data_IF_082620583815
#
_entry.id   IF_082620583815
#
_cell.length_a   1.000
_cell.length_b   1.000
_cell.length_c   1.000
_cell.angle_alpha   90.00
_cell.angle_beta   90.00
_cell.angle_gamma   90.00
#
_symmetry.space_group_name_H-M   'P 1'
#
loop_
_entity.id
_entity.type
_entity.pdbx_description
1 polymer ?
#
# COMPACT_ATOMS: atom_id res chain seq x y z
N UNK A 1 -25.63 -13.40 11.96
CA UNK A 1 -24.46 -13.13 11.32
C UNK A 1 -23.77 -11.79 11.34
N UNK A 2 -22.41 -11.46 11.28
CA UNK A 2 -21.77 -10.32 11.35
C UNK A 2 -22.11 -10.04 9.77
N UNK A 3 -22.20 -8.71 9.79
CA UNK A 3 -22.32 -8.25 8.22
C UNK A 3 -21.34 -8.15 7.47
N UNK A 4 -20.62 -8.84 6.69
CA UNK A 4 -19.03 -8.75 6.28
C UNK A 4 -19.56 -7.42 5.25
N UNK A 5 -17.64 -6.70 5.97
CA UNK A 5 -17.74 -5.22 5.42
C UNK A 5 -17.49 -5.19 4.12
N UNK A 6 -17.34 -5.93 2.75
CA UNK A 6 -17.24 -6.18 1.33
C UNK A 6 -18.15 -6.72 0.71
N UNK A 7 -19.14 -6.89 0.98
CA UNK A 7 -19.96 -7.61 0.55
C UNK A 7 -20.16 -7.36 -1.20
N UNK A 8 -20.09 -8.21 -2.00
CA UNK A 8 -20.19 -7.60 -3.42
C UNK A 8 -19.25 -6.58 -3.83
N UNK A 9 -18.00 -6.06 -3.25
CA UNK A 9 -17.39 -5.09 -3.52
C UNK A 9 -16.23 -5.93 -4.89
N UNK A 10 -16.00 -5.27 -5.40
CA UNK A 10 -14.83 -5.77 -6.19
C UNK A 10 -13.54 -5.22 -6.01
N UNK A 11 -11.95 -5.98 -5.87
CA UNK A 11 -11.20 -5.40 -5.59
C UNK A 11 -10.09 -5.68 -6.44
N UNK A 12 -9.01 -5.25 -6.67
CA UNK A 12 -8.22 -5.21 -7.27
C UNK A 12 -6.39 -5.15 -6.21
N UNK A 13 -5.97 -5.97 -6.31
CA UNK A 13 -4.80 -5.93 -5.06
C UNK A 13 -3.43 -6.20 -6.35
N UNK A 14 -2.28 -5.67 -5.98
CA UNK A 14 -0.89 -5.78 -6.79
C UNK A 14 -0.32 -6.26 -5.99
N UNK A 15 0.39 -7.35 -6.44
CA UNK A 15 1.70 -7.78 -5.12
C UNK A 15 1.42 -9.17 -4.53
N UNK A 16 0.17 -9.53 -4.87
CA UNK A 16 -0.87 -10.26 -3.89
C UNK A 16 -0.29 -11.92 -3.31
N UNK A 17 0.91 -12.60 -4.64
CA UNK A 17 1.20 -13.70 -4.49
C UNK A 17 2.02 -13.86 -3.51
N UNK A 18 2.03 -13.20 -1.95
CA UNK A 18 2.82 -13.79 -1.14
C UNK A 18 2.40 -12.51 0.12
N UNK A 19 2.89 -13.16 1.35
CA UNK A 19 3.33 -11.73 2.20
C UNK A 19 1.65 -11.13 2.65
N UNK A 20 1.68 -9.65 2.61
CA UNK A 20 0.93 -8.53 3.18
C UNK A 20 -0.44 -8.44 2.24
N UNK A 21 0.24 -8.71 0.80
CA UNK A 21 -0.76 -8.74 -0.03
C UNK A 21 -1.49 -9.87 -0.73
N UNK A 22 -1.15 -11.48 0.34
CA UNK A 22 -1.94 -12.09 -0.02
C UNK A 22 -2.89 -12.57 1.43
N UNK A 23 -2.57 -12.05 2.62
CA UNK A 23 -3.30 -11.86 3.88
C UNK A 23 -4.66 -10.87 3.15
N UNK A 24 -4.19 -9.71 2.81
CA UNK A 24 -5.56 -9.03 2.21
C UNK A 24 -6.25 -9.66 1.23
N UNK A 25 -5.68 -10.28 0.42
CA UNK A 25 -7.07 -10.63 -0.73
C UNK A 25 -7.69 -12.04 -0.10
N UNK A 26 -6.99 -12.63 0.88
CA UNK A 26 -7.54 -13.60 1.97
C UNK A 26 -8.81 -13.02 2.84
N UNK A 27 -8.59 -11.91 3.49
CA UNK A 27 -9.54 -11.46 4.42
C UNK A 27 -10.16 -10.67 3.14
N UNK A 28 -10.18 -9.81 1.96
CA UNK A 28 -11.28 -9.30 0.97
C UNK A 28 -12.07 -10.57 1.27
N UNK A 29 -11.51 -11.95 0.49
CA UNK A 29 -12.95 -12.91 0.24
C UNK A 29 -13.29 -12.72 1.76
N UNK A 30 -12.86 -13.46 2.78
CA UNK A 30 -13.56 -13.58 3.50
C UNK A 30 -14.55 -12.36 4.12
N UNK A 31 -14.32 -11.11 4.05
CA UNK A 31 -15.43 -10.15 3.65
C UNK A 31 -16.29 -10.00 2.82
N UNK A 32 -16.51 -11.19 2.11
CA UNK A 32 -17.15 -11.01 0.54
C UNK A 32 -17.22 -10.38 -0.26
N UNK A 33 -15.87 -9.85 -0.67
CA UNK A 33 -15.41 -9.45 -1.63
C UNK A 33 -15.42 -10.45 -3.00
N UNK A 34 -15.42 -9.92 -4.16
CA UNK A 34 -14.87 -11.00 -5.13
C UNK A 34 -13.21 -9.70 -5.49
N UNK A 35 -12.40 -10.65 -5.92
CA UNK A 35 -11.13 -9.76 -5.89
C UNK A 35 -10.18 -10.50 -7.41
N UNK A 36 -9.57 -9.20 -7.73
CA UNK A 36 -8.43 -9.65 -9.14
C UNK A 36 -7.24 -9.12 -8.27
N UNK A 37 -6.22 -10.67 -8.41
CA UNK A 37 -4.84 -10.40 -7.43
C UNK A 37 -3.67 -10.68 -8.76
N UNK A 38 -2.76 -9.69 -8.95
CA UNK A 38 -1.72 -9.62 -9.97
C UNK A 38 -0.65 -9.73 -9.16
N UNK A 39 0.92 -10.47 -9.44
CA UNK A 39 1.90 -10.66 -9.87
C UNK A 39 3.00 -10.42 -10.91
N UNK A 40 3.92 -11.01 -10.58
CA UNK A 40 4.89 -11.16 -11.85
C UNK A 40 5.61 -12.50 -11.82
N UNK A 41 5.35 -13.25 -10.41
CA UNK A 41 6.09 -14.15 -10.59
C UNK A 41 4.59 -15.43 -10.87
N UNK A 42 4.55 -15.94 -12.31
CA UNK A 42 3.38 -16.85 -12.17
C UNK A 42 3.20 -18.24 -11.66
N UNK A 43 4.33 -18.94 -11.24
CA UNK A 43 4.18 -19.80 -10.01
C UNK A 43 3.84 -19.78 -8.88
N UNK A 44 3.86 -18.74 -7.94
CA UNK A 44 3.82 -18.11 -6.83
C UNK A 44 2.55 -17.38 -6.71
N UNK A 45 2.34 -16.63 -7.97
CA UNK A 45 0.39 -16.42 -8.31
C UNK A 45 -0.65 -17.48 -8.17
N UNK A 46 -0.23 -18.59 -9.69
CA UNK A 46 -0.92 -19.64 -9.17
C UNK A 46 -0.75 -20.56 -7.91
N UNK A 47 0.08 -20.65 -7.11
CA UNK A 47 -0.08 -21.23 -5.96
C UNK A 47 -1.17 -20.00 -4.67
N UNK A 48 -1.35 -19.32 -5.02
CA UNK A 48 -1.87 -18.05 -3.90
C UNK A 48 -2.83 -17.89 -4.57
N UNK A 49 -3.54 -18.62 -5.53
CA UNK A 49 -4.78 -18.67 -6.63
C UNK A 49 -5.68 -20.12 -5.97
N UNK A 50 -4.71 -20.91 -5.77
CA UNK A 50 -4.99 -22.38 -5.38
C UNK A 50 -5.98 -22.16 -4.03
N UNK A 51 -4.68 -21.91 -3.16
CA UNK A 51 -4.95 -21.51 -1.52
C UNK A 51 -6.58 -20.91 -1.40
N UNK A 52 -6.78 -19.37 -1.96
CA UNK A 52 -7.55 -18.46 -1.92
C UNK A 52 -8.97 -19.24 -2.58
N UNK A 53 -8.97 -19.72 -3.73
CA UNK A 53 -10.22 -20.48 -4.19
C UNK A 53 -11.11 -21.65 -2.94
N UNK A 54 -9.96 -22.20 -2.26
CA UNK A 54 -10.69 -22.73 -1.21
C UNK A 54 -11.19 -22.09 -0.24
N UNK A 55 -11.46 -20.87 0.04
CA UNK A 55 -12.05 -19.77 0.98
C UNK A 55 -13.10 -19.03 0.39
N UNK A 56 -13.63 -19.49 -1.05
CA UNK A 56 -14.41 -18.59 -1.33
C UNK A 56 -15.74 -18.98 -1.38
N UNK A 57 -16.80 -18.16 -0.82
CA UNK A 57 -18.04 -18.70 -1.13
C UNK A 57 -18.66 -18.72 -2.45
N UNK A 58 -19.77 -19.50 -2.46
CA UNK A 58 -20.65 -20.27 -3.80
C UNK A 58 -20.22 -18.81 -4.86
N UNK A 59 -20.38 -17.63 -4.46
CA UNK A 59 -21.21 -16.65 -5.60
C UNK A 59 -19.97 -15.91 -5.31
N UNK A 60 -19.14 -15.84 -4.84
CA UNK A 60 -17.70 -15.20 -5.09
C UNK A 60 -16.66 -15.64 -6.26
N UNK A 61 -15.75 -14.63 -6.83
CA UNK A 61 -14.58 -14.93 -8.00
C UNK A 61 -13.20 -14.19 -7.72
N UNK A 62 -12.68 -15.06 -8.45
CA UNK A 62 -11.30 -14.25 -8.33
C UNK A 62 -10.35 -14.17 -9.63
N UNK A 63 -10.00 -13.19 -9.95
CA UNK A 63 -9.17 -13.01 -10.98
C UNK A 63 -7.59 -13.40 -11.15
N UNK A 64 -7.08 -13.43 -11.54
CA UNK A 64 -5.58 -13.93 -11.15
C UNK A 64 -4.73 -13.64 -12.23
N UNK A 65 -3.76 -12.32 -12.85
CA UNK A 65 -3.46 -11.99 -13.84
C UNK A 65 -1.88 -11.84 -13.91
N UNK A 66 -1.15 -12.13 -14.01
CA UNK A 66 0.41 -12.50 -14.30
C UNK A 66 0.67 -11.36 -14.98
N UNK A 67 1.14 -9.75 -13.81
CA UNK A 67 1.45 -8.35 -14.66
C UNK A 67 2.71 -7.93 -14.25
N UNK A 68 3.28 -7.07 -14.48
CA UNK A 68 4.29 -6.25 -13.83
C UNK A 68 3.78 -4.83 -13.63
N UNK A 69 3.80 -4.33 -12.83
CA UNK A 69 2.92 -2.90 -12.56
C UNK A 69 3.87 -1.60 -12.75
N UNK A 70 4.93 -1.92 -13.27
CA UNK A 70 5.72 -0.93 -14.04
C UNK A 70 5.48 -0.84 -15.75
N UNK A 71 5.04 -2.08 -16.45
CA UNK A 71 4.33 -2.13 -17.63
C UNK A 71 3.11 -1.28 -17.74
N UNK A 72 3.13 -0.79 -18.15
CA UNK A 72 1.83 0.06 -18.69
C UNK A 72 0.42 -0.99 -19.44
N UNK A 73 1.07 -2.02 -20.21
CA UNK A 73 0.19 -2.71 -21.15
C UNK A 73 -0.08 -3.81 -19.86
N UNK A 74 0.48 -4.02 -19.15
CA UNK A 74 0.17 -5.07 -18.11
C UNK A 74 -0.85 -4.53 -17.16
N UNK A 75 -0.50 -2.82 -16.55
CA UNK A 75 -1.78 -2.34 -15.87
C UNK A 75 -2.75 -2.45 -16.72
N UNK A 76 -3.16 -2.02 -17.75
CA UNK A 76 -4.04 -1.73 -18.41
C UNK A 76 -5.03 -3.00 -18.78
N UNK A 77 -4.31 -4.51 -19.14
CA UNK A 77 -4.53 -5.56 -19.37
C UNK A 77 -5.68 -5.96 -17.70
N UNK A 78 -4.91 -5.97 -16.80
CA UNK A 78 -5.04 -6.27 -15.31
C UNK A 78 -6.77 -5.44 -15.09
N UNK A 79 -6.97 -3.97 -15.18
CA UNK A 79 -8.00 -3.42 -15.35
C UNK A 79 -9.16 -3.87 -16.49
N UNK A 80 -8.95 -3.66 -17.45
CA UNK A 80 -9.82 -4.32 -18.38
C UNK A 80 -10.54 -5.59 -18.42
N UNK A 81 -9.14 -6.15 -17.87
CA UNK A 81 -9.71 -7.98 -17.75
C UNK A 81 -10.99 -7.54 -16.07
N UNK A 82 -10.30 -6.90 -14.99
CA UNK A 82 -11.59 -7.21 -14.25
C UNK A 82 -12.88 -6.31 -14.13
N UNK A 83 -12.48 -5.23 -15.10
CA UNK A 83 -14.40 -4.50 -15.58
C UNK A 83 -14.93 -5.45 -16.49
N UNK A 84 -14.00 -5.93 -17.28
CA UNK A 84 -14.87 -7.19 -18.14
C UNK A 84 -15.66 -8.43 -17.31
N UNK A 85 -14.84 -8.55 -15.82
CA UNK A 85 -15.22 -9.80 -15.38
C UNK A 85 -16.25 -9.91 -14.46
N UNK A 86 -15.92 -8.44 -13.87
CA UNK A 86 -17.05 -8.02 -12.58
C UNK A 86 -18.07 -7.08 -13.13
N UNK A 87 -17.69 -6.10 -13.74
CA UNK A 87 -18.46 -5.20 -14.67
C UNK A 87 -18.02 -3.67 -13.97
N UNK A 88 -17.72 -3.75 -12.60
CA UNK A 88 -17.28 -2.95 -11.49
C UNK A 88 -15.92 -3.01 -10.91
N UNK A 89 -15.42 -2.27 -10.22
CA UNK A 89 -14.12 -1.89 -9.33
C UNK A 89 -14.40 -0.81 -8.43
N UNK A 90 -14.15 -1.41 -6.81
CA UNK A 90 -14.43 0.29 -6.35
C UNK A 90 -13.11 0.14 -5.21
N UNK A 91 -12.09 -1.14 -5.12
CA UNK A 91 -10.99 -0.67 -4.41
C UNK A 91 -10.13 -1.49 -4.91
N UNK A 92 -8.78 -0.19 -4.88
CA UNK A 92 -7.60 -0.32 -5.22
C UNK A 92 -6.67 -1.09 -3.81
N UNK A 93 -5.93 -1.90 -3.76
CA UNK A 93 -4.81 -1.77 -3.20
C UNK A 93 -3.63 -2.30 -4.03
N UNK A 94 -2.53 -0.85 -3.66
CA UNK A 94 -1.39 -0.90 -4.44
C UNK A 94 -0.51 -1.13 -2.98
N UNK A 95 -0.47 -2.58 -3.40
CA UNK A 95 0.61 -3.35 -2.62
C UNK A 95 1.80 -3.88 -3.16
N UNK A 96 2.31 -3.98 -4.27
CA UNK A 96 3.37 -4.14 -4.98
C UNK A 96 4.63 -3.48 -5.03
N UNK A 97 5.64 -3.61 -4.03
CA UNK A 97 6.80 -2.92 -4.02
C UNK A 97 8.17 -3.69 -3.72
N UNK A 98 9.48 -2.95 -3.92
CA UNK A 98 10.14 -3.63 -3.72
C UNK A 98 11.49 -2.61 -2.88
N UNK A 99 12.36 -2.93 -2.28
CA UNK A 99 13.77 -2.22 -1.78
C UNK A 99 14.20 -1.69 -2.78
N UNK A 100 14.39 -2.41 -3.64
CA UNK A 100 15.69 -2.27 -4.48
C UNK A 100 17.36 -2.26 -4.25
N UNK A 101 17.88 -1.63 -4.32
CA UNK A 101 19.35 -1.50 -4.10
C UNK A 101 19.89 -0.94 -2.82
N UNK A 102 21.15 -1.70 -2.41
CA UNK A 102 21.28 -1.66 -0.71
C UNK A 102 22.61 -1.13 -0.77
N UNK A 103 23.26 0.07 -0.10
CA UNK A 103 24.48 0.48 -0.21
C UNK A 103 24.79 2.18 -0.38
N UNK A 104 25.68 2.60 -0.08
CA UNK A 104 25.96 3.97 -0.58
C UNK A 104 25.70 4.24 -1.89
N UNK A 105 25.29 5.61 -1.83
CA UNK A 105 24.44 5.84 -3.39
C UNK A 105 25.55 6.04 -4.50
N UNK A 106 26.45 6.29 -3.67
CA UNK A 106 27.65 6.30 -5.05
C UNK A 106 27.91 4.79 -5.88
N UNK A 107 27.47 3.82 -4.48
CA UNK A 107 28.24 2.47 -5.23
C UNK A 107 27.04 1.33 -5.56
N UNK A 108 25.81 2.10 -5.45
CA UNK A 108 24.45 1.00 -5.91
C UNK A 108 24.39 1.30 -7.65
N UNK A 109 24.13 0.31 -7.53
CA UNK A 109 23.66 0.50 -9.54
C UNK A 109 22.46 0.90 -9.82
N UNK A 110 22.96 1.84 -10.50
CA UNK A 110 21.10 3.06 -10.84
C UNK A 110 20.33 2.66 -11.76
N UNK A 111 20.70 1.24 -12.44
CA UNK A 111 19.64 0.58 -13.38
C UNK A 111 18.85 0.20 -12.14
N UNK A 112 19.00 -0.67 -11.43
CA UNK A 112 18.15 -1.10 -10.16
C UNK A 112 17.92 -0.32 -9.13
N UNK A 113 18.40 0.94 -8.77
CA UNK A 113 17.96 2.41 -8.36
C UNK A 113 16.73 2.72 -8.72
N UNK A 114 16.83 3.17 -10.41
CA UNK A 114 15.52 3.68 -11.03
C UNK A 114 14.35 2.87 -10.57
N UNK A 115 15.01 1.11 -10.66
CA UNK A 115 13.76 0.20 -10.31
C UNK A 115 12.85 0.38 -9.56
N UNK A 116 13.54 0.79 -8.71
CA UNK A 116 12.57 0.84 -7.20
C UNK A 116 11.63 2.18 -7.39
N UNK A 117 11.49 2.74 -8.14
CA UNK A 117 11.11 3.82 -8.33
C UNK A 117 9.59 3.63 -9.41
N UNK A 118 10.43 2.46 -10.72
CA UNK A 118 9.49 2.46 -11.92
C UNK A 118 8.09 1.41 -11.05
N UNK A 119 8.49 0.60 -9.99
CA UNK A 119 7.68 -0.49 -9.43
C UNK A 119 6.96 0.48 -8.01
N UNK A 120 7.66 1.21 -7.29
CA UNK A 120 6.97 1.69 -6.47
C UNK A 120 5.92 3.06 -6.34
N UNK A 121 6.66 4.29 -7.51
CA UNK A 121 5.64 4.82 -7.76
C UNK A 121 5.09 4.96 -9.46
N UNK A 122 5.78 4.49 -10.02
CA UNK A 122 5.53 4.79 -11.47
C UNK A 122 4.38 3.60 -11.31
N UNK A 123 4.47 2.22 -11.30
CA UNK A 123 3.56 1.12 -11.09
C UNK A 123 2.14 2.08 -10.62
N UNK A 124 2.66 2.19 -9.06
CA UNK A 124 1.14 2.61 -8.47
C UNK A 124 0.17 4.09 -9.34
N UNK A 125 1.33 4.67 -9.63
CA UNK A 125 0.42 5.90 -10.66
C UNK A 125 -0.08 4.99 -11.45
N UNK A 126 0.31 4.34 -12.11
CA UNK A 126 -0.29 4.05 -13.37
C UNK A 126 -1.33 2.82 -13.02
N UNK A 127 -1.72 2.29 -12.27
CA UNK A 127 -3.06 1.45 -11.64
C UNK A 127 -3.77 2.77 -10.94
N UNK A 128 -3.37 3.86 -10.41
CA UNK A 128 -4.51 4.62 -9.89
C UNK A 128 -5.14 5.35 -10.97
N UNK A 129 -4.58 5.96 -11.99
CA UNK A 129 -4.48 6.86 -13.28
C UNK A 129 -5.28 5.74 -14.34
N UNK A 130 -5.03 4.45 -14.54
CA UNK A 130 -5.81 3.64 -15.52
C UNK A 130 -7.41 3.64 -15.21
N UNK A 131 -7.35 3.24 -13.51
CA UNK A 131 -8.40 3.18 -12.75
C UNK A 131 -9.39 4.17 -12.43
N UNK A 132 -8.67 5.19 -12.54
CA UNK A 132 -9.49 7.03 -11.97
C UNK A 132 -10.80 6.83 -13.16
N UNK A 133 -10.71 7.12 -13.65
CA UNK A 133 -11.97 7.38 -14.59
C UNK A 133 -13.21 6.30 -14.48
N UNK A 134 -12.67 5.10 -14.37
CA UNK A 134 -13.79 4.32 -13.73
C UNK A 134 -14.64 4.64 -12.51
N UNK A 135 -13.39 4.76 -11.41
CA UNK A 135 -14.25 5.30 -10.42
C UNK A 135 -14.82 7.26 -10.36
N UNK A 136 -14.38 7.62 -11.30
CA UNK A 136 -15.36 8.75 -11.55
C UNK A 136 -16.42 8.99 -12.25
N UNK A 137 -16.65 7.97 -13.15
CA UNK A 137 -17.86 7.20 -13.63
C UNK A 137 -18.84 6.75 -12.58
N UNK A 138 -18.47 6.08 -12.23
CA UNK A 138 -19.09 5.64 -10.91
C UNK A 138 -19.30 6.26 -9.28
N UNK A 139 -18.48 7.46 -9.59
CA UNK A 139 -18.36 8.44 -8.00
C UNK A 139 -18.50 7.72 -7.17
N UNK A 140 -17.44 6.81 -6.75
CA UNK A 140 -17.03 6.49 -5.44
C UNK A 140 -15.81 4.98 -6.50
N UNK A 141 -14.84 4.94 -5.21
CA UNK A 141 -13.95 4.60 -5.24
C UNK A 141 -12.70 4.39 -3.76
N UNK A 142 -12.00 3.22 -3.80
CA UNK A 142 -10.93 3.60 -2.46
C UNK A 142 -9.53 3.32 -2.96
N UNK A 143 -8.75 3.76 -3.11
CA UNK A 143 -7.31 3.96 -3.22
C UNK A 143 -6.57 3.73 -2.07
N UNK A 144 -5.97 2.35 -1.50
CA UNK A 144 -5.26 2.19 -0.37
C UNK A 144 -3.75 1.90 -0.92
N UNK A 145 -3.09 2.55 -0.49
CA UNK A 145 -1.39 2.62 -1.03
C UNK A 145 -0.60 2.16 0.09
N UNK A 146 0.52 1.30 -0.34
CA UNK A 146 1.43 1.34 0.74
C UNK A 146 2.39 1.69 0.49
N UNK A 147 2.83 2.55 2.06
CA UNK A 147 3.92 3.25 1.96
C UNK A 147 4.79 2.28 3.53
N UNK A 148 5.57 3.04 4.09
CA UNK A 148 6.47 2.61 5.05
C UNK A 148 7.48 3.76 5.88
N UNK A 149 7.71 3.35 6.91
CA UNK A 149 8.74 4.10 7.96
C UNK A 149 9.59 4.89 7.01
N UNK A 150 10.12 4.83 5.63
CA UNK A 150 10.97 5.19 4.53
C UNK A 150 10.11 6.81 4.12
N UNK A 151 8.76 7.02 3.89
CA UNK A 151 8.25 8.10 3.61
C UNK A 151 8.58 9.42 4.88
N UNK A 152 8.38 9.06 6.33
CA UNK A 152 8.65 9.68 6.83
C UNK A 152 10.34 10.35 7.83
N UNK A 153 10.97 9.11 7.42
CA UNK A 153 12.15 8.99 8.00
C UNK A 153 12.99 8.51 7.15
N UNK A 154 14.31 9.13 7.36
CA UNK A 154 15.76 8.90 6.47
C UNK A 154 15.68 7.24 6.58
N UNK A 155 16.36 6.93 5.96
CA UNK A 155 17.32 5.11 5.70
C UNK A 155 18.05 5.44 5.19
N UNK A 156 19.40 5.31 5.33
CA UNK A 156 20.68 5.25 4.95
C UNK A 156 20.87 3.82 4.57
N UNK A 157 21.42 3.70 3.26
CA UNK A 157 21.78 2.44 2.72
C UNK A 157 20.68 1.81 2.11
N UNK A 158 19.05 2.73 1.88
CA UNK A 158 18.21 1.89 0.92
C UNK A 158 17.37 3.51 0.29
N UNK A 159 18.09 4.34 0.19
CA UNK A 159 17.70 5.13 -0.53
C UNK A 159 16.56 5.65 -1.58
N UNK A 160 16.94 4.56 -2.68
CA UNK A 160 15.86 4.42 -3.64
C UNK A 160 14.64 4.14 -2.96
N UNK A 161 14.16 3.09 -2.20
CA UNK A 161 13.13 2.42 -1.52
C UNK A 161 12.44 4.16 -0.58
N UNK A 162 13.16 4.91 0.73
CA UNK A 162 12.64 5.82 1.23
C UNK A 162 12.40 7.05 0.57
N UNK A 163 13.26 7.33 -0.95
CA UNK A 163 12.49 8.53 -1.59
C UNK A 163 11.88 7.77 -2.31
N UNK A 164 11.33 6.79 -2.47
CA UNK A 164 10.15 6.30 -3.64
C UNK A 164 8.81 6.45 -2.68
N UNK A 165 8.75 6.02 -1.32
CA UNK A 165 7.84 5.89 -0.39
C UNK A 165 7.63 7.21 -0.21
N UNK A 166 7.72 8.12 0.43
CA UNK A 166 8.19 9.89 0.62
C UNK A 166 7.26 10.34 -0.93
N UNK A 167 7.51 10.00 -2.42
CA UNK A 167 6.81 10.35 -3.22
C UNK A 167 5.88 10.12 -3.49
N UNK A 168 5.47 8.31 -3.44
CA UNK A 168 4.20 8.11 -3.31
C UNK A 168 2.97 8.64 -2.34
N UNK A 169 4.06 8.57 -1.12
CA UNK A 169 2.44 9.29 -0.14
C UNK A 169 2.65 10.69 -0.92
N UNK A 170 3.47 11.95 -0.69
CA UNK A 170 2.93 12.87 -1.29
C UNK A 170 2.11 12.93 -2.64
N UNK A 171 2.40 12.18 -3.68
CA UNK A 171 1.28 12.09 -4.84
C UNK A 171 0.05 11.37 -4.10
N UNK A 172 -0.33 10.36 -3.46
CA UNK A 172 -1.67 10.37 -2.89
C UNK A 172 -2.75 11.03 -2.04
N UNK A 173 -1.54 11.97 -1.43
CA UNK A 173 -2.23 13.90 -0.94
C UNK A 173 -2.55 14.15 -1.74
N UNK A 174 -1.96 14.14 -2.89
CA UNK A 174 -2.50 15.17 -4.11
C UNK A 174 -3.37 15.08 -4.99
N UNK A 175 -3.78 13.59 -5.44
CA UNK A 175 -4.71 13.22 -5.92
C UNK A 175 -5.88 12.93 -4.88
N UNK A 176 -5.68 12.85 -3.40
CA UNK A 176 -7.23 12.86 -2.80
C UNK A 176 -7.88 14.47 -2.83
N UNK A 177 -7.26 15.29 -3.16
CA UNK A 177 -7.24 16.58 -3.02
C UNK A 177 -8.27 16.65 -4.55
N UNK A 178 -7.73 15.94 -5.78
CA UNK A 178 -8.06 16.28 -7.54
C UNK A 178 -9.35 15.82 -7.44
N UNK A 179 -9.40 14.60 -6.62
CA UNK A 179 -10.68 13.85 -6.90
C UNK A 179 -12.13 13.93 -5.55
N UNK A 180 -11.69 15.11 -4.85
CA UNK A 180 -12.89 15.57 -3.67
C UNK A 180 -14.43 15.25 -3.75
N UNK A 181 -15.08 15.71 -5.07
CA UNK A 181 -16.15 15.49 -5.58
C UNK A 181 -16.77 14.54 -6.21
N UNK A 182 -15.69 13.65 -6.27
CA UNK A 182 -16.48 11.88 -6.68
C UNK A 182 -16.09 11.18 -5.49
N UNK A 183 -16.02 11.19 -4.60
CA UNK A 183 -16.06 10.53 -3.24
C UNK A 183 -15.30 9.45 -3.49
N UNK A 184 -14.11 9.33 -3.84
CA UNK A 184 -12.89 8.40 -4.03
C UNK A 184 -12.06 9.30 -2.74
N UNK A 185 -11.69 8.34 -2.17
CA UNK A 185 -10.95 8.40 -0.80
C UNK A 185 -9.88 7.55 -0.65
N UNK A 186 -8.52 7.91 -0.97
CA UNK A 186 -6.87 7.74 -1.37
C UNK A 186 -6.38 8.01 0.10
N UNK A 187 -5.65 6.55 0.25
CA UNK A 187 -4.94 7.03 1.87
C UNK A 187 -3.35 6.11 1.23
N UNK A 188 -2.63 6.31 2.17
CA UNK A 188 -1.38 5.68 2.35
C UNK A 188 -1.51 5.12 3.40
N UNK A 189 -0.70 4.12 3.81
CA UNK A 189 -0.24 3.37 4.90
C UNK A 189 0.97 2.73 5.49
N UNK A 190 1.48 2.63 6.43
CA UNK A 190 2.20 2.20 7.11
C UNK A 190 2.43 1.15 7.55
N UNK A 191 2.52 0.00 7.39
CA UNK A 191 2.11 -1.65 8.36
C UNK A 191 2.70 -1.77 9.11
N UNK A 192 3.73 -1.31 9.50
CA UNK A 192 4.40 -1.58 11.18
C UNK A 192 5.72 -2.55 9.69
N UNK A 193 6.48 -2.45 11.15
CA UNK A 193 7.80 -3.86 10.80
C UNK A 193 7.22 -5.30 10.84
N UNK A 194 7.15 -5.62 9.14
CA UNK A 194 6.24 -7.10 9.29
C UNK A 194 7.67 -7.73 8.79
N UNK A 195 7.46 -9.40 9.43
CA UNK A 195 8.08 -10.38 9.18
C UNK A 195 8.02 -11.04 7.58
N UNK A 196 8.19 -9.95 6.46
CA UNK A 196 8.30 -10.84 5.05
C UNK A 196 9.19 -11.19 4.21
N UNK A 197 9.45 -11.03 3.45
CA UNK A 197 10.70 -11.82 2.46
C UNK A 197 11.18 -10.23 2.38
N UNK A 198 10.81 -8.97 2.42
CA UNK A 198 11.72 -7.90 2.35
C UNK A 198 12.08 -7.77 3.76
N UNK A 199 11.97 -8.42 4.72
CA UNK A 199 13.27 -8.48 5.70
C UNK A 199 14.20 -9.29 5.55
N UNK A 200 13.31 -10.49 5.12
CA UNK A 200 14.87 -11.49 4.77
C UNK A 200 15.68 -11.01 3.91
N UNK A 201 15.66 -10.42 3.00
CA UNK A 201 16.45 -9.48 1.65
C UNK A 201 17.43 -8.82 2.35
N UNK A 202 16.78 -7.80 3.54
CA UNK A 202 17.77 -6.97 4.26
C UNK A 202 19.05 -7.54 5.02
N UNK A 203 18.31 -8.85 5.89
CA UNK A 203 19.26 -9.83 6.76
C UNK A 203 20.34 -10.39 5.65
N UNK A 204 20.13 -10.97 4.58
CA UNK A 204 20.85 -11.49 3.34
C UNK A 204 21.70 -10.36 2.67
N UNK A 205 21.08 -9.54 2.85
CA UNK A 205 22.66 -8.07 2.50
C UNK A 205 23.53 -8.08 3.31
N UNK A 206 23.54 -8.16 4.38
CA UNK A 206 24.61 -7.67 5.35
C UNK A 206 24.78 -6.88 5.99
N UNK A 207 25.44 -6.56 7.24
CA UNK A 207 25.87 -5.28 7.50
C UNK A 207 26.80 -3.97 6.84
N UNK A 208 27.24 -4.70 5.57
CA UNK A 208 28.20 -3.68 4.87
C UNK A 208 27.43 -3.16 3.93
N UNK A 209 26.36 -4.01 3.47
CA UNK A 209 25.13 -3.25 2.78
C UNK A 209 24.00 -2.63 3.15
N UNK A 210 23.73 -2.55 4.48
CA UNK A 210 22.71 -2.22 5.01
C UNK A 210 22.71 -1.03 6.01
N UNK A 211 23.86 -1.55 6.44
CA UNK A 211 24.44 -0.56 7.35
C UNK A 211 24.36 -1.55 8.87
N UNK A 212 25.35 -1.14 9.51
CA UNK A 212 25.74 -2.55 11.22
C UNK A 212 24.10 -2.01 11.93
N UNK A 213 23.51 -0.66 12.28
CA UNK A 213 22.53 -0.44 13.16
C UNK A 213 21.11 -1.02 12.57
N UNK A 214 21.09 -0.41 11.02
CA UNK A 214 19.61 -1.57 10.19
C UNK A 214 19.56 -2.98 10.24
N UNK A 215 20.86 -3.62 10.13
CA UNK A 215 21.25 -4.84 10.37
C UNK A 215 20.94 -5.08 11.81
N UNK A 216 20.97 -5.08 12.70
CA UNK A 216 20.80 -5.01 14.08
C UNK A 216 19.24 -5.34 14.67
N UNK A 217 18.59 -4.14 13.93
CA UNK A 217 17.25 -4.12 14.25
C UNK A 217 16.22 -4.85 13.50
N UNK A 218 16.77 -5.39 12.22
CA UNK A 218 16.05 -6.30 10.87
C UNK A 218 16.71 -7.59 11.90
N UNK A 219 17.43 -8.33 12.60
CA UNK A 219 18.00 -9.32 13.45
C UNK A 219 16.90 -9.42 14.01
N UNK A 220 16.96 -8.14 15.13
CA UNK A 220 16.09 -8.44 16.31
C UNK A 220 14.57 -8.48 15.69
N UNK A 221 14.14 -7.92 14.92
CA UNK A 221 12.81 -8.19 14.83
C UNK A 221 12.25 -9.39 14.39
N UNK A 222 13.69 -10.07 13.36
CA UNK A 222 13.08 -11.37 12.73
C UNK A 222 13.16 -12.31 14.43
N UNK A 223 14.16 -12.72 15.72
CA UNK A 223 13.91 -12.89 16.89
C UNK A 223 12.62 -12.78 17.08
N UNK A 224 11.99 -11.48 17.43
CA UNK A 224 11.17 -10.74 18.01
C UNK A 224 9.59 -11.16 17.78
N UNK A 225 9.61 -11.55 16.34
CA UNK A 225 8.46 -11.91 15.74
C UNK A 225 7.88 -10.51 14.82
N UNK A 226 8.54 -9.08 14.91
CA UNK A 226 7.64 -8.16 14.42
C UNK A 226 6.34 -7.32 14.56
N UNK A 227 6.01 -6.69 13.95
CA UNK A 227 4.30 -6.67 14.38
C UNK A 227 3.30 -7.64 13.56
N UNK A 228 2.53 -7.64 13.93
CA UNK A 228 1.59 -8.53 13.73
C UNK A 228 0.65 -7.92 12.27
N UNK A 229 1.06 -8.75 11.28
CA UNK A 229 -0.14 -8.46 9.72
C UNK A 229 -0.99 -8.11 10.15
N UNK A 230 -1.80 -8.89 10.81
CA UNK A 230 -3.48 -8.50 11.08
C UNK A 230 -3.57 -6.72 11.50
N UNK A 231 -2.64 -6.02 12.00
CA UNK A 231 -2.84 -4.84 12.28
C UNK A 231 -2.92 -4.03 10.51
N UNK A 232 -1.80 -4.28 9.55
CA UNK A 232 -2.15 -3.76 8.70
C UNK A 232 -3.49 -4.07 7.57
N UNK A 233 -3.80 -5.75 8.03
CA UNK A 233 -4.98 -6.35 7.53
C UNK A 233 -6.07 -5.76 8.00
N UNK A 234 -6.57 -5.70 9.06
CA UNK A 234 -7.37 -4.56 9.64
C UNK A 234 -7.54 -3.19 9.29
N UNK A 235 -6.63 -2.78 9.21
CA UNK A 235 -6.57 -1.37 8.78
C UNK A 235 -6.98 -0.91 7.21
N UNK A 236 -6.31 -1.96 6.61
CA UNK A 236 -6.66 -2.08 4.92
C UNK A 236 -7.90 -2.35 4.61
N UNK A 237 -8.75 -3.48 5.59
CA UNK A 237 -10.08 -3.96 5.63
C UNK A 237 -10.96 -2.50 5.83
N UNK A 238 -10.70 -2.16 6.57
CA UNK A 238 -11.74 -0.86 7.37
C UNK A 238 -11.47 0.01 6.41
N UNK A 239 -10.34 0.90 5.61
CA UNK A 239 -10.24 1.65 4.46
C UNK A 239 -10.68 1.16 3.32
N UNK A 240 -10.81 0.12 3.12
CA UNK A 240 -11.73 -0.56 1.58
C UNK A 240 -13.25 -0.56 2.10
N UNK A 241 -13.52 -0.37 3.12
CA UNK A 241 -15.28 -0.23 3.63
C UNK A 241 -15.42 1.14 3.83
N UNK A 242 -16.86 0.85 3.59
CA UNK A 242 -17.51 2.21 3.45
C UNK A 242 -17.49 2.89 4.96
N UNK A 243 -17.00 2.12 6.54
CA UNK A 243 -16.84 2.35 7.16
C UNK A 243 -15.87 3.84 7.12
N UNK A 244 -14.97 3.50 6.47
CA UNK A 244 -13.70 5.45 6.22
C UNK A 244 -14.51 5.97 4.96
N UNK A 245 -15.85 6.17 5.36
CA UNK A 245 -16.14 6.93 3.78
C UNK A 245 -15.68 8.53 4.39
N UNK A 246 -14.97 9.33 3.80
CA UNK A 246 -14.59 10.56 4.42
C UNK A 246 -13.06 10.84 4.93
N UNK A 247 -12.66 9.88 5.08
CA UNK A 247 -11.19 9.53 5.75
C UNK A 247 -10.02 9.62 4.12
N UNK A 248 -9.94 10.95 3.95
CA UNK A 248 -8.67 11.09 2.35
C UNK A 248 -7.54 11.74 2.98
N UNK A 249 -6.77 11.62 1.96
CA UNK A 249 -5.19 12.25 2.03
C UNK A 249 -4.37 12.29 3.21
N UNK A 250 -4.35 10.99 3.66
CA UNK A 250 -3.74 10.53 5.14
C UNK A 250 -3.05 9.30 5.01
N UNK A 251 -1.95 9.54 5.54
CA UNK A 251 -0.67 8.60 6.01
C UNK A 251 -0.92 8.13 7.33
N UNK A 252 -1.37 6.93 7.34
CA UNK A 252 -1.91 6.33 8.51
C UNK A 252 -1.05 4.75 8.96
N UNK A 253 -0.65 4.55 10.08
CA UNK A 253 -0.13 3.96 10.80
C UNK A 253 -0.37 2.50 11.19
N UNK A 254 -0.32 1.86 10.70
CA UNK A 254 -1.33 0.24 11.55
C UNK A 254 -0.92 -0.02 12.74
N UNK A 255 -0.31 0.50 13.34
CA UNK A 255 0.56 -0.04 14.60
C UNK A 255 0.15 1.09 15.56
N UNK A 256 0.50 2.66 15.22
CA UNK A 256 0.57 3.76 16.33
C UNK A 256 -0.58 4.32 15.92
N UNK A 257 -1.69 4.24 15.07
CA UNK A 257 -2.76 5.44 15.14
C UNK A 257 -3.78 4.49 15.92
N UNK A 258 -4.87 5.33 16.42
CA UNK A 258 -6.63 4.58 16.95
C UNK A 258 -7.07 4.98 15.63
N UNK A 259 -6.88 5.17 14.26
CA UNK A 259 -7.42 4.93 13.28
C UNK A 259 -9.46 4.48 13.23
N UNK A 260 -9.58 3.24 14.45
CA UNK A 260 -10.44 2.81 14.73
C UNK A 260 -11.92 3.91 14.93
N UNK A 261 -11.23 4.90 15.61
CA UNK A 261 -11.95 5.99 16.43
C UNK A 261 -12.34 7.26 15.51
N UNK A 262 -10.97 7.24 14.07
CA UNK A 262 -11.22 8.57 13.56
C UNK A 262 -12.59 8.96 12.60
N UNK A 263 -13.55 7.39 12.39
CA UNK A 263 -14.70 8.28 11.87
C UNK A 263 -16.07 8.98 12.34
N UNK A 264 -15.50 9.06 13.64
CA UNK A 264 -16.28 10.22 14.71
C UNK A 264 -15.46 11.76 14.66
N UNK A 265 -14.15 11.78 14.13
CA UNK A 265 -13.09 12.64 13.81
C UNK A 265 -13.43 13.37 12.40
N UNK A 266 -13.94 12.85 11.47
CA UNK A 266 -13.89 13.02 10.00
C UNK A 266 -13.78 14.66 9.80
N UNK A 267 -14.63 15.66 10.52
CA UNK A 267 -14.41 16.69 9.87
C UNK A 267 -12.76 17.36 10.93
N UNK A 268 -12.29 16.83 11.92
CA UNK A 268 -10.88 17.43 12.41
C UNK A 268 -10.04 16.97 11.23
N UNK A 269 -10.04 15.11 10.89
CA UNK A 269 -9.04 15.05 9.86
C UNK A 269 -9.06 16.25 8.25
N UNK A 270 -10.24 16.21 7.76
CA UNK A 270 -10.81 17.11 6.64
C UNK A 270 -9.94 18.52 6.85
N UNK A 271 -10.24 18.91 7.76
CA UNK A 271 -9.82 20.66 8.37
C UNK A 271 -8.49 20.94 8.77
N UNK A 272 -7.30 19.65 8.27
CA UNK A 272 -6.81 19.75 9.50
C UNK A 272 -5.46 18.97 8.68
N UNK A 273 -4.14 19.47 8.80
CA UNK A 273 -3.41 18.57 7.84
C UNK A 273 -2.48 17.57 8.99
N UNK A 274 -2.91 16.70 9.63
CA UNK A 274 -2.93 15.90 10.54
C UNK A 274 -2.67 14.55 9.58
N UNK A 275 -1.56 13.62 10.07
CA UNK A 275 -1.11 12.89 9.35
C UNK A 275 -1.22 12.76 8.03
N UNK A 276 -0.66 14.10 7.83
CA UNK A 276 0.48 14.26 6.00
C UNK A 276 1.70 14.65 6.21
N UNK A 277 2.47 14.15 4.88
CA UNK A 277 3.80 14.90 4.57
C UNK A 277 3.80 16.83 4.98
N UNK A 278 4.45 16.75 5.85
CA UNK A 278 4.80 18.06 6.26
C UNK A 278 6.35 18.71 6.64
N UNK A 279 6.75 20.06 6.72
CA UNK A 279 7.37 20.45 6.87
C UNK A 279 7.89 21.12 8.47
N UNK A 280 8.42 20.01 8.96
CA UNK A 280 8.65 20.50 10.53
C UNK A 280 9.74 21.89 10.80
N UNK A 281 9.20 22.66 11.43
CA UNK A 281 9.86 24.17 11.46
C UNK A 281 9.88 24.38 13.37
N UNK A 282 11.00 25.42 13.33
CA UNK A 282 11.48 25.57 14.81
C UNK A 282 10.07 25.89 15.88
N UNK A 283 9.41 26.07 15.27
CA UNK A 283 8.09 26.36 16.21
C UNK A 283 7.49 25.13 17.12
N UNK A 284 7.37 24.41 15.92
CA UNK A 284 7.11 22.97 16.45
C UNK A 284 7.77 22.10 17.22
N UNK A 285 9.10 22.52 17.75
CA UNK A 285 9.50 22.01 18.41
C UNK A 285 10.35 22.71 19.72
N UNK A 286 9.11 24.24 20.19
CA UNK A 286 9.16 24.93 20.32
C UNK A 286 10.76 25.56 20.78
N UNK A 287 10.90 26.51 19.60
CA UNK A 287 12.33 27.31 19.30
C UNK A 287 11.80 28.36 19.20
N UNK A 288 12.36 29.42 18.94
CA UNK A 288 12.16 30.66 18.80
C UNK A 288 12.73 31.67 17.93
N UNK A 289 13.38 30.93 16.88
CA UNK A 289 14.55 31.52 16.21
C UNK A 289 14.42 30.89 14.76
N UNK A 290 14.76 31.59 13.63
CA UNK A 290 14.75 30.81 12.49
C UNK A 290 13.28 31.22 11.53
N UNK A 291 11.98 31.37 12.29
CA UNK A 291 11.07 31.73 11.50
C UNK A 291 10.74 33.29 11.60
N UNK A 292 10.04 33.47 10.41
CA UNK A 292 9.78 35.03 10.43
C UNK A 292 8.30 35.06 10.86
#
# INVERSE_FOLDING_TARGET
MKQKLLFKKVAIITGASEGLGFEVAKRFILEGANITICSRNKKKLETANKNLIKILDLNQKILCICADVSKHLDVKNVIDQTIKKFGHCEILVNNAGIYGTKGQIEDVNWEQWKKSFEINVFGSILMIRNLLKHFKKNKYGKIIQMSGGGATNPMPYVSAYASSKAAIVRFVETISQEVSDFKIYANSIAPGALNTKMLDEIIKSGPSKVGIDFYKKALKQKKNGGNSIDNAVNLITFLASPQSDGITGKLISAVWDNWEKWPKHINNLLNSDVYTLRRIIGRDRGFSWGDK
#
